data_IF_287830727005
#
_entry.id   IF_287830727005
#
_cell.length_a   1.000
_cell.length_b   1.000
_cell.length_c   1.000
_cell.angle_alpha   90.00
_cell.angle_beta   90.00
_cell.angle_gamma   90.00
#
_symmetry.space_group_name_H-M   'P 1'
#
loop_
_entity.id
_entity.type
_entity.pdbx_description
1 polymer ?
#
# COMPACT_ATOMS: atom_id res chain seq x y z
N UNK A 1 21.83 -30.98 -12.80
CA UNK A 1 21.51 -31.66 -11.47
C UNK A 1 19.92 -30.94 -11.29
N UNK A 2 18.71 -31.85 -11.69
CA UNK A 2 17.30 -31.16 -11.33
C UNK A 2 17.95 -31.07 -9.58
N UNK A 3 17.03 -29.68 -9.32
CA UNK A 3 17.25 -28.76 -7.46
C UNK A 3 16.38 -30.01 -6.75
N UNK A 4 17.09 -29.71 -5.54
CA UNK A 4 16.33 -31.16 -4.34
C UNK A 4 14.97 -30.31 -4.21
N UNK A 5 14.17 -31.30 -3.77
CA UNK A 5 12.71 -30.85 -3.74
C UNK A 5 12.77 -30.08 -2.30
N UNK A 6 13.69 -29.54 -1.10
CA UNK A 6 13.98 -28.05 -0.53
C UNK A 6 14.83 -27.22 -1.21
N UNK A 7 15.25 -27.26 -2.01
CA UNK A 7 15.58 -26.24 -2.96
C UNK A 7 14.44 -25.34 -3.84
N UNK A 8 13.10 -26.57 -4.19
CA UNK A 8 12.34 -26.09 -4.95
C UNK A 8 11.68 -25.42 -3.91
N UNK A 9 11.26 -25.79 -2.60
CA UNK A 9 10.60 -25.55 -1.28
C UNK A 9 10.69 -24.33 -0.99
N UNK A 10 12.24 -24.00 -0.94
CA UNK A 10 12.71 -22.81 -0.81
C UNK A 10 12.62 -21.69 -1.69
N UNK A 11 12.85 -22.21 -2.88
CA UNK A 11 12.58 -20.83 -3.93
C UNK A 11 11.42 -20.96 -4.48
N UNK A 12 10.00 -21.38 -3.86
CA UNK A 12 8.67 -21.82 -4.30
C UNK A 12 8.13 -20.44 -3.04
N UNK A 13 8.89 -20.09 -1.69
CA UNK A 13 8.57 -19.76 -0.70
C UNK A 13 9.63 -18.22 -0.65
N UNK A 14 9.98 -17.86 -1.86
CA UNK A 14 10.85 -16.50 -1.80
C UNK A 14 9.54 -15.24 -2.41
N UNK A 15 9.76 -14.14 -1.58
CA UNK A 15 8.70 -12.82 -1.90
C UNK A 15 9.47 -12.51 -3.53
N UNK A 16 8.66 -12.55 -4.29
CA UNK A 16 8.57 -12.22 -5.81
C UNK A 16 9.11 -10.90 -5.84
N UNK A 17 10.09 -10.50 -6.82
CA UNK A 17 10.60 -9.49 -6.84
C UNK A 17 9.98 -8.88 -8.00
N UNK A 18 10.09 -7.63 -7.83
CA UNK A 18 8.83 -6.32 -8.09
C UNK A 18 9.96 -6.00 -9.58
N UNK A 19 10.96 -6.74 -10.09
CA UNK A 19 11.50 -6.16 -11.25
C UNK A 19 10.82 -6.50 -12.53
N UNK A 20 9.79 -7.25 -12.42
CA UNK A 20 8.49 -7.06 -13.77
C UNK A 20 7.49 -6.09 -13.46
N UNK A 21 7.21 -4.84 -12.93
CA UNK A 21 6.45 -4.09 -12.97
C UNK A 21 7.61 -2.83 -13.25
N UNK A 22 8.76 -2.68 -12.77
CA UNK A 22 9.46 -1.88 -13.35
C UNK A 22 10.19 -2.11 -14.82
N UNK A 23 10.25 -3.23 -14.80
CA UNK A 23 9.94 -3.75 -16.22
C UNK A 23 8.93 -2.98 -17.29
N UNK A 24 7.54 -3.55 -16.88
CA UNK A 24 6.43 -3.09 -17.71
C UNK A 24 6.71 -1.57 -17.41
N UNK A 25 6.59 -0.81 -16.96
CA UNK A 25 6.98 0.68 -16.42
C UNK A 25 7.68 1.06 -17.99
N UNK A 26 8.74 0.92 -17.52
CA UNK A 26 10.28 1.52 -18.28
C UNK A 26 9.91 1.10 -20.28
N UNK A 27 9.31 -0.25 -20.36
CA UNK A 27 8.70 -0.78 -21.73
C UNK A 27 7.79 0.43 -22.27
N UNK A 28 6.51 0.78 -21.24
CA UNK A 28 5.66 1.62 -21.74
C UNK A 28 5.90 3.01 -21.86
N UNK A 29 7.05 3.46 -20.86
CA UNK A 29 7.77 4.82 -20.76
C UNK A 29 8.42 5.10 -22.19
N UNK A 30 9.48 4.28 -22.91
CA UNK A 30 9.89 4.14 -23.88
C UNK A 30 9.20 4.13 -25.17
N UNK A 31 7.84 3.50 -24.98
CA UNK A 31 6.61 3.32 -26.06
C UNK A 31 6.05 5.00 -26.00
N UNK A 32 6.03 5.54 -25.26
CA UNK A 32 5.31 6.84 -24.83
C UNK A 32 6.16 7.89 -25.87
N UNK A 33 7.58 7.56 -25.18
CA UNK A 33 8.51 8.57 -25.57
C UNK A 33 8.63 8.47 -27.05
N UNK A 34 8.85 7.05 -27.89
CA UNK A 34 9.03 6.53 -29.34
C UNK A 34 7.54 7.49 -30.13
N UNK A 35 6.33 7.37 -29.14
CA UNK A 35 5.31 8.48 -30.14
C UNK A 35 5.56 9.47 -29.58
N UNK A 36 6.43 9.86 -28.35
CA UNK A 36 6.19 11.55 -28.53
C UNK A 36 7.53 12.19 -29.75
N UNK A 37 8.41 11.28 -29.96
CA UNK A 37 9.41 11.56 -31.06
C UNK A 37 8.95 11.37 -32.56
N UNK A 38 7.70 10.70 -33.06
CA UNK A 38 7.13 10.94 -34.05
C UNK A 38 6.24 12.21 -33.79
N UNK A 39 5.34 12.46 -33.13
CA UNK A 39 4.46 13.70 -32.90
C UNK A 39 5.43 14.73 -32.60
N UNK A 40 7.05 14.72 -32.71
CA UNK A 40 7.42 15.49 -32.43
C UNK A 40 7.13 17.02 -32.62
N UNK A 41 7.03 17.26 -33.82
CA UNK A 41 6.64 18.86 -34.16
C UNK A 41 4.97 19.58 -33.53
N UNK A 42 4.03 18.41 -34.21
CA UNK A 42 2.97 19.01 -33.23
C UNK A 42 3.16 19.01 -32.23
N UNK A 43 3.59 18.49 -30.86
CA UNK A 43 3.56 18.64 -29.57
C UNK A 43 4.68 20.07 -29.19
N UNK A 44 6.19 20.54 -30.23
CA UNK A 44 6.44 21.55 -29.90
C UNK A 44 5.49 22.49 -30.42
N UNK A 45 4.79 22.78 -31.35
CA UNK A 45 3.61 23.95 -31.90
C UNK A 45 2.83 23.72 -30.33
N UNK A 46 1.82 22.62 -30.03
CA UNK A 46 1.37 22.61 -29.11
C UNK A 46 1.30 23.28 -28.07
N UNK A 47 3.08 22.82 -27.14
CA UNK A 47 3.68 23.83 -26.34
C UNK A 47 3.56 24.72 -26.38
N UNK A 48 3.58 25.35 -27.42
CA UNK A 48 4.47 27.07 -27.72
C UNK A 48 2.98 27.76 -27.27
N UNK A 49 1.80 26.84 -27.86
CA UNK A 49 0.58 27.85 -27.27
C UNK A 49 0.30 28.09 -26.42
N UNK A 50 0.55 27.29 -25.37
CA UNK A 50 0.50 28.07 -23.62
C UNK A 50 1.68 27.81 -23.05
N UNK A 51 3.06 28.39 -23.31
CA UNK A 51 4.27 27.48 -22.56
C UNK A 51 4.28 27.35 -20.83
N UNK A 52 3.62 28.45 -20.08
CA UNK A 52 3.69 28.53 -18.79
C UNK A 52 2.79 27.56 -18.07
N UNK A 53 1.50 27.61 -18.77
CA UNK A 53 0.86 26.33 -18.44
C UNK A 53 0.98 24.94 -18.62
N UNK A 54 1.90 24.56 -20.01
CA UNK A 54 1.91 23.28 -20.57
C UNK A 54 3.47 22.93 -19.87
N UNK A 55 4.02 23.87 -19.69
CA UNK A 55 5.32 23.82 -18.31
C UNK A 55 4.96 23.31 -17.14
N UNK A 56 3.97 23.67 -16.60
CA UNK A 56 3.40 23.36 -14.87
C UNK A 56 2.62 21.90 -15.53
N UNK A 57 2.24 21.26 -16.29
CA UNK A 57 1.86 19.88 -16.66
C UNK A 57 2.71 19.02 -16.90
N UNK A 58 4.04 19.68 -17.41
CA UNK A 58 4.75 18.97 -17.88
C UNK A 58 5.80 18.46 -16.58
N UNK A 59 6.07 19.35 -15.33
CA UNK A 59 6.47 19.48 -14.51
C UNK A 59 5.90 18.39 -13.39
N UNK A 60 4.63 18.85 -13.19
CA UNK A 60 3.19 17.89 -12.12
C UNK A 60 3.87 15.98 -13.09
N UNK A 61 3.61 16.09 -14.58
CA UNK A 61 3.98 14.64 -15.10
C UNK A 61 5.10 14.40 -14.45
N UNK A 62 6.35 14.93 -14.44
CA UNK A 62 7.68 14.56 -14.03
C UNK A 62 7.63 13.96 -12.91
N UNK A 63 7.29 14.80 -11.75
CA UNK A 63 7.14 14.60 -10.61
C UNK A 63 6.72 13.40 -10.31
N UNK A 64 5.30 13.17 -10.81
CA UNK A 64 4.59 12.20 -10.95
C UNK A 64 5.29 10.47 -11.01
N UNK A 65 5.94 10.66 -12.20
CA UNK A 65 6.49 10.05 -12.95
C UNK A 65 7.55 9.53 -11.81
N UNK A 66 8.38 10.23 -11.53
CA UNK A 66 9.80 10.12 -10.14
C UNK A 66 8.63 9.38 -9.34
N UNK A 67 7.72 10.00 -8.61
CA UNK A 67 7.16 9.74 -7.32
C UNK A 67 6.58 7.92 -7.42
N UNK A 68 5.94 7.70 -9.35
CA UNK A 68 6.02 6.19 -9.34
C UNK A 68 6.86 4.82 -9.15
N UNK A 69 7.94 5.60 -9.81
CA UNK A 69 8.91 4.79 -9.81
C UNK A 69 9.56 4.49 -8.47
N UNK A 70 10.11 5.46 -7.87
CA UNK A 70 10.10 5.76 -6.29
C UNK A 70 9.61 4.88 -5.41
N UNK A 71 8.08 4.61 -5.39
CA UNK A 71 7.48 3.54 -4.82
C UNK A 71 7.75 2.13 -5.28
N UNK A 72 7.92 2.17 -6.86
CA UNK A 72 8.49 0.41 -6.64
C UNK A 72 10.08 0.09 -6.41
N UNK A 73 10.93 0.67 -6.82
CA UNK A 73 12.08 0.88 -6.09
C UNK A 73 12.05 0.80 -4.60
N UNK A 74 11.57 1.62 -4.05
CA UNK A 74 11.35 1.27 -2.36
C UNK A 74 10.92 -0.22 -1.88
N UNK A 75 10.44 -1.09 -3.07
CA UNK A 75 9.57 -1.99 -2.55
C UNK A 75 11.43 -3.18 -2.53
N UNK A 76 12.23 -2.97 -3.25
CA UNK A 76 13.72 -4.10 -3.54
C UNK A 76 13.99 -3.95 -2.03
N UNK A 77 14.62 -3.33 -1.40
CA UNK A 77 14.80 -3.19 0.34
C UNK A 77 14.41 -4.24 1.10
N UNK A 78 12.97 -3.60 0.95
CA UNK A 78 12.02 -4.31 1.69
C UNK A 78 11.74 -5.92 1.88
N UNK A 79 11.65 -6.31 0.60
CA UNK A 79 11.53 -7.88 -0.49
C UNK A 79 13.28 -8.12 -0.10
N UNK A 80 14.46 -7.69 -0.29
CA UNK A 80 15.24 -8.29 -0.03
C UNK A 80 15.68 -8.28 1.75
N UNK A 81 14.99 -7.97 2.43
CA UNK A 81 15.41 -7.74 3.85
C UNK A 81 14.67 -9.03 4.72
N UNK A 82 12.99 -9.40 3.83
CA UNK A 82 12.65 -10.50 4.32
C UNK A 82 12.73 -11.80 3.71
N UNK A 83 13.29 -11.64 2.33
CA UNK A 83 14.12 -12.72 1.73
C UNK A 83 15.31 -13.22 2.66
N UNK A 84 16.28 -12.19 3.31
CA UNK A 84 17.65 -12.37 3.78
C UNK A 84 17.00 -12.99 5.53
N UNK A 85 16.34 -12.57 5.79
CA UNK A 85 15.57 -13.02 7.13
C UNK A 85 15.35 -14.33 7.46
N UNK A 86 14.31 -14.89 6.41
CA UNK A 86 14.21 -16.26 6.14
C UNK A 86 15.71 -17.44 5.54
N UNK A 87 16.32 -16.89 5.53
CA UNK A 87 17.81 -17.53 5.46
C UNK A 87 18.58 -17.06 6.28
N UNK A 88 18.63 -16.39 6.92
CA UNK A 88 19.84 -16.02 7.76
C UNK A 88 19.66 -16.86 9.13
N UNK A 89 20.81 -17.44 9.47
CA UNK A 89 20.66 -18.36 10.73
C UNK A 89 20.98 -17.61 12.02
N UNK A 90 20.04 -17.85 13.26
CA UNK A 90 19.02 -17.15 14.10
C UNK A 90 21.17 -16.50 14.97
N UNK A 91 21.22 -15.20 14.17
CA UNK A 91 22.51 -14.51 14.81
C UNK A 91 23.02 -13.56 14.18
N UNK A 92 23.03 -13.46 12.74
CA UNK A 92 23.78 -12.98 12.04
C UNK A 92 22.58 -11.51 11.89
N UNK A 93 23.61 -9.96 12.14
CA UNK A 93 22.89 -8.66 11.83
C UNK A 93 22.34 -8.50 10.77
N UNK A 94 21.60 -8.68 10.36
CA UNK A 94 20.94 -8.16 8.94
C UNK A 94 21.19 -6.65 9.12
N UNK A 95 22.39 -6.48 8.27
CA UNK A 95 22.81 -4.72 8.44
C UNK A 95 22.05 -3.84 7.79
N UNK A 96 20.91 -3.93 7.09
CA UNK A 96 20.17 -2.83 6.34
C UNK A 96 18.46 -3.45 7.25
N UNK A 97 18.76 -1.77 7.63
CA UNK A 97 17.29 -1.85 8.68
C UNK A 97 16.33 -1.13 7.60
N UNK A 98 14.87 -2.31 7.32
CA UNK A 98 14.01 -1.95 6.49
C UNK A 98 13.22 -0.33 6.93
N UNK A 99 12.82 0.37 5.68
CA UNK A 99 12.22 1.73 6.20
C UNK A 99 10.54 0.93 6.23
N UNK A 100 10.03 0.42 5.36
CA UNK A 100 8.82 0.42 5.23
C UNK A 100 8.03 -0.53 6.67
N UNK A 101 8.72 -1.58 6.48
CA UNK A 101 8.96 -3.09 7.52
C UNK A 101 9.48 -2.62 8.66
N UNK A 102 9.89 -1.38 9.35
CA UNK A 102 10.55 -0.80 10.26
C UNK A 102 10.04 -1.52 12.05
N UNK A 103 8.35 -1.33 11.89
CA UNK A 103 7.58 -1.91 12.66
C UNK A 103 7.99 -3.40 12.97
N UNK A 104 7.78 -4.32 12.05
CA UNK A 104 7.60 -6.10 12.29
C UNK A 104 9.54 -5.97 12.47
N UNK A 105 10.51 -5.16 11.71
CA UNK A 105 11.83 -5.79 11.91
C UNK A 105 12.49 -4.89 13.86
N UNK A 106 11.53 -3.98 14.19
CA UNK A 106 11.23 -3.86 15.96
C UNK A 106 11.01 -5.29 16.64
N UNK A 107 10.13 -5.62 16.57
CA UNK A 107 9.42 -6.81 16.60
C UNK A 107 10.43 -8.13 16.63
N UNK A 108 10.49 -8.41 15.55
CA UNK A 108 11.12 -9.50 15.36
C UNK A 108 13.23 -9.76 15.43
N UNK A 109 13.34 -8.15 15.65
CA UNK A 109 14.98 -8.15 15.58
C UNK A 109 15.26 -7.56 17.63
N UNK A 110 14.03 -7.75 18.20
CA UNK A 110 14.03 -7.53 19.61
C UNK A 110 14.42 -9.54 20.59
N UNK A 111 13.48 -10.58 19.42
CA UNK A 111 13.98 -11.55 20.20
C UNK A 111 15.03 -12.48 19.48
N UNK A 112 16.19 -12.58 20.38
CA UNK A 112 17.54 -13.14 19.71
C UNK A 112 17.09 -15.04 19.76
N UNK A 113 16.07 -15.27 19.86
CA UNK A 113 16.01 -16.86 20.23
C UNK A 113 15.12 -16.73 18.66
N UNK A 114 16.07 -17.79 18.15
CA UNK A 114 15.29 -18.11 16.43
C UNK A 114 14.02 -18.51 16.56
N UNK A 115 13.42 -18.40 17.59
CA UNK A 115 11.98 -18.78 16.97
C UNK A 115 10.80 -17.21 16.99
N UNK A 116 10.45 -17.34 15.61
CA UNK A 116 9.64 -16.22 15.55
C UNK A 116 8.16 -16.49 16.72
N UNK A 117 7.81 -15.98 17.45
CA UNK A 117 6.49 -16.23 18.36
C UNK A 117 5.87 -15.00 18.12
N UNK A 118 5.19 -14.60 17.18
CA UNK A 118 4.05 -13.66 16.85
C UNK A 118 3.10 -14.13 17.41
N UNK A 119 2.07 -13.86 17.97
CA UNK A 119 0.55 -13.76 18.31
C UNK A 119 -0.43 -13.38 16.93
N UNK A 120 -1.25 -14.16 16.56
CA UNK A 120 -2.41 -13.90 15.40
C UNK A 120 -2.95 -12.46 15.82
N UNK A 121 -2.87 -11.57 16.39
CA UNK A 121 -3.49 -10.50 16.55
C UNK A 121 -2.31 -9.47 16.76
N UNK A 122 -0.88 -9.68 16.66
CA UNK A 122 -0.01 -9.27 16.72
C UNK A 122 0.66 -8.97 14.77
N UNK A 123 0.38 -10.09 14.65
CA UNK A 123 0.49 -10.24 12.99
C UNK A 123 -0.80 -9.55 12.49
N UNK A 124 -1.70 -9.35 12.62
CA UNK A 124 -2.83 -8.65 11.97
C UNK A 124 -2.76 -7.09 12.07
N UNK A 125 -2.34 -6.68 13.48
CA UNK A 125 -1.80 -5.14 13.69
C UNK A 125 -0.55 -4.78 12.64
N UNK A 126 0.50 -5.56 12.38
CA UNK A 126 1.80 -5.23 11.73
C UNK A 126 0.95 -4.88 10.35
N UNK A 127 0.71 -6.11 9.98
CA UNK A 127 -0.10 -5.85 8.18
C UNK A 127 -1.11 -4.63 7.98
N UNK A 128 -2.18 -3.86 9.05
CA UNK A 128 -2.73 -3.43 9.11
C UNK A 128 -1.98 -1.79 8.87
N UNK A 129 -0.52 -1.72 10.33
CA UNK A 129 0.08 -0.60 9.47
C UNK A 129 1.22 -0.83 8.32
N UNK A 130 1.20 -1.72 7.72
CA UNK A 130 1.56 -1.66 6.46
C UNK A 130 1.21 -1.40 5.73
N UNK A 131 -0.39 -1.54 5.56
CA UNK A 131 -1.17 -1.53 4.48
C UNK A 131 -1.61 0.22 4.14
N UNK A 132 -1.78 0.76 5.60
CA UNK A 132 -1.98 1.58 5.83
C UNK A 132 -0.54 2.71 5.14
N UNK A 133 0.33 2.34 5.44
CA UNK A 133 1.74 3.28 4.76
C UNK A 133 1.83 2.89 3.11
N UNK A 134 1.23 2.04 2.80
CA UNK A 134 1.19 1.70 1.18
C UNK A 134 0.28 2.40 0.54
N UNK A 135 -1.24 2.30 1.50
CA UNK A 135 -2.07 3.51 0.82
C UNK A 135 -2.02 4.74 0.79
N UNK A 136 -1.25 5.70 1.86
CA UNK A 136 -0.79 6.84 1.71
C UNK A 136 0.58 7.12 0.88
N UNK A 137 1.27 6.35 0.04
CA UNK A 137 2.02 6.52 -0.57
C UNK A 137 1.43 6.51 -2.16
N UNK A 138 -0.11 5.44 -2.45
CA UNK A 138 -1.20 5.75 -3.13
C UNK A 138 -1.87 6.84 -3.91
N UNK A 139 -2.00 7.23 -2.61
CA UNK A 139 -2.98 8.78 -2.69
C UNK A 139 -2.46 9.36 -3.43
N UNK A 140 -0.81 10.00 -2.55
CA UNK A 140 0.00 10.92 -3.38
C UNK A 140 -0.07 10.75 -4.96
N UNK A 141 -0.25 9.72 -5.80
CA UNK A 141 0.06 8.93 -6.93
C UNK A 141 -1.21 9.49 -7.68
N UNK A 142 -2.36 9.16 -6.96
CA UNK A 142 -3.89 9.18 -7.59
C UNK A 142 -4.14 11.00 -7.39
N UNK A 143 -3.89 11.87 -6.42
CA UNK A 143 -3.91 12.99 -6.47
C UNK A 143 -3.41 13.92 -7.85
N UNK A 144 -1.80 13.40 -8.13
CA UNK A 144 -1.32 14.04 -9.28
C UNK A 144 -1.75 13.90 -10.52
N UNK A 145 -2.39 12.43 -10.92
CA UNK A 145 -3.20 11.87 -11.66
C UNK A 145 -4.48 13.20 -11.63
N UNK A 146 -5.08 13.45 -11.10
CA UNK A 146 -6.11 14.16 -11.06
C UNK A 146 -5.62 15.57 -11.05
N UNK A 147 -4.65 15.89 -10.55
CA UNK A 147 -4.59 17.33 -10.79
C UNK A 147 -3.79 17.43 -12.11
N UNK A 148 -3.78 16.75 -13.13
CA UNK A 148 -2.72 16.57 -14.74
C UNK A 148 -4.38 16.80 -15.17
N UNK A 149 -5.08 16.01 -15.13
CA UNK A 149 -6.66 16.13 -15.39
C UNK A 149 -6.90 18.04 -15.35
N UNK A 150 -7.08 17.79 -14.30
CA UNK A 150 -7.33 19.37 -13.96
C UNK A 150 -6.55 21.02 -14.44
N UNK A 151 -5.62 20.51 -14.69
CA UNK A 151 -4.72 21.27 -15.39
C UNK A 151 -5.01 21.43 -16.83
N UNK A 152 -5.46 20.44 -17.31
CA UNK A 152 -5.69 20.49 -18.71
C UNK A 152 -6.95 21.36 -18.68
N UNK A 153 -7.86 21.04 -17.76
CA UNK A 153 -9.14 21.92 -18.05
C UNK A 153 -9.47 22.92 -17.65
N UNK A 154 -8.64 23.30 -16.89
CA UNK A 154 -7.47 24.96 -16.76
C UNK A 154 -7.46 25.38 -17.87
N UNK A 155 -6.81 24.85 -18.49
CA UNK A 155 -5.93 25.22 -20.02
C UNK A 155 -7.31 26.12 -20.68
N UNK A 156 -8.01 24.69 -20.88
CA UNK A 156 -9.31 25.15 -21.73
C UNK A 156 -9.91 25.84 -21.63
N UNK A 157 -10.54 26.26 -20.22
CA UNK A 157 -11.23 27.37 -19.34
C UNK A 157 -10.68 28.79 -19.72
N UNK A 158 -9.35 28.95 -19.95
CA UNK A 158 -7.96 30.48 -19.68
C UNK A 158 -8.34 30.38 -21.68
N UNK A 159 -8.20 29.16 -22.26
CA UNK A 159 -8.26 29.62 -23.91
C UNK A 159 -9.45 29.85 -23.94
N UNK A 160 -10.74 29.50 -23.73
CA UNK A 160 -12.04 30.24 -24.07
C UNK A 160 -12.41 31.12 -23.30
N UNK A 161 -11.71 32.01 -22.59
CA UNK A 161 -11.78 33.44 -21.95
C UNK A 161 -10.83 34.00 -23.22
N UNK A 162 -9.78 33.86 -23.54
CA UNK A 162 -9.26 34.76 -24.45
C UNK A 162 -9.35 34.40 -25.68
N UNK A 163 -10.75 33.47 -26.39
CA UNK A 163 -11.50 33.69 -27.52
C UNK A 163 -12.24 34.21 -27.24
N UNK A 164 -13.38 34.67 -26.43
CA UNK A 164 -14.24 35.63 -26.00
C UNK A 164 -13.85 36.26 -26.39
N UNK A 165 -12.97 37.08 -25.45
CA UNK A 165 -12.43 38.52 -25.50
C UNK A 165 -12.17 38.56 -26.58
N UNK A 166 -11.46 38.59 -27.51
CA UNK A 166 -11.04 38.91 -28.84
C UNK A 166 -11.82 38.56 -30.08
N UNK A 167 -13.37 37.60 -29.52
CA UNK A 167 -14.33 37.97 -30.72
C UNK A 167 -15.00 39.20 -30.10
N UNK A 168 -15.57 39.72 -28.89
CA UNK A 168 -15.94 41.00 -28.50
C UNK A 168 -15.17 41.95 -28.93
N UNK A 169 -13.73 42.22 -28.86
CA UNK A 169 -12.93 43.24 -29.84
C UNK A 169 -13.13 43.40 -31.25
N UNK A 170 -13.27 42.03 -31.73
CA UNK A 170 -14.07 42.22 -33.42
C UNK A 170 -14.75 43.03 -33.40
N UNK A 171 -16.08 42.36 -32.81
CA UNK A 171 -17.33 43.16 -32.88
C UNK A 171 -17.17 44.26 -32.47
N UNK A 172 -16.61 45.33 -31.63
CA UNK A 172 -16.21 46.43 -31.08
C UNK A 172 -16.01 47.04 -32.33
N UNK A 173 -14.84 46.51 -33.53
CA UNK A 173 -14.08 46.83 -34.19
C UNK A 173 -15.15 47.29 -35.66
N UNK A 174 -15.99 46.42 -35.53
CA UNK A 174 -16.53 46.91 -36.68
C UNK A 174 -17.76 48.14 -36.89
N UNK A 175 -17.12 48.96 -38.24
CA UNK A 175 -17.70 50.12 -38.10
C UNK A 175 -19.14 49.93 -39.02
N UNK A 176 -19.69 50.58 -39.09
CA UNK A 176 -21.25 50.26 -39.25
C UNK A 176 -21.36 51.78 -40.22
N UNK A 177 -21.06 51.47 -41.71
CA UNK A 177 -20.65 51.82 -43.18
C UNK A 177 -20.08 52.19 -43.30
N UNK A 178 -19.02 51.14 -43.86
CA UNK A 178 -17.12 51.10 -43.88
C UNK A 178 -18.07 49.91 -45.94
N UNK A 179 -17.08 50.23 -46.98
CA UNK A 179 -16.76 49.47 -48.16
C UNK A 179 -17.07 47.94 -47.71
N UNK A 180 -17.87 46.62 -48.42
CA UNK A 180 -18.25 45.64 -47.75
C UNK A 180 -16.80 44.84 -48.18
N UNK A 181 -16.15 45.25 -49.24
CA UNK A 181 -14.90 45.08 -49.04
C UNK A 181 -13.77 44.96 -47.71
N UNK A 182 -13.95 46.24 -47.04
CA UNK A 182 -12.72 46.62 -46.27
C UNK A 182 -13.71 45.76 -44.96
N UNK A 183 -14.96 45.67 -44.70
CA UNK A 183 -15.27 44.83 -43.42
C UNK A 183 -14.99 43.42 -43.68
N UNK A 184 -14.95 42.91 -44.47
CA UNK A 184 -14.57 41.29 -45.46
C UNK A 184 -13.07 41.20 -44.38
N UNK A 185 -11.91 41.66 -45.05
CA UNK A 185 -10.74 41.75 -44.97
C UNK A 185 -10.99 42.41 -42.73
N UNK A 186 -11.56 43.09 -42.61
CA UNK A 186 -11.20 43.43 -40.79
C UNK A 186 -12.06 42.58 -39.85
N UNK A 187 -13.15 41.53 -40.90
CA UNK A 187 -13.57 40.40 -39.92
C UNK A 187 -12.34 39.23 -40.35
N UNK A 188 -12.27 38.87 -41.76
CA UNK A 188 -10.52 37.63 -41.80
C UNK A 188 -10.05 38.02 -40.85
N UNK A 189 -9.21 39.41 -40.54
CA UNK A 189 -8.21 39.27 -39.70
C UNK A 189 -8.84 39.40 -38.05
N UNK A 190 -9.97 39.97 -38.01
CA UNK A 190 -10.28 39.83 -36.62
C UNK A 190 -10.72 38.47 -35.83
N UNK A 191 -10.84 37.51 -37.00
CA UNK A 191 -10.80 36.07 -36.34
C UNK A 191 -9.70 35.31 -36.19
N UNK A 192 -8.76 35.57 -36.83
CA UNK A 192 -7.15 35.35 -36.29
C UNK A 192 -7.13 34.82 -34.79
N UNK A 193 -7.02 35.95 -34.06
CA UNK A 193 -7.02 35.77 -32.66
C UNK A 193 -8.02 34.43 -31.91
N UNK A 194 -9.38 35.19 -32.36
CA UNK A 194 -10.63 33.52 -31.83
C UNK A 194 -9.93 32.36 -31.71
N UNK A 195 -9.79 32.16 -33.54
CA UNK A 195 -8.76 30.53 -33.77
C UNK A 195 -7.74 30.44 -32.76
N UNK A 196 -6.97 31.26 -32.89
CA UNK A 196 -5.88 30.89 -32.26
C UNK A 196 -5.84 30.46 -30.46
N UNK A 197 -6.79 31.16 -29.81
CA UNK A 197 -7.08 30.90 -28.35
C UNK A 197 -8.07 29.52 -28.54
N UNK A 198 -8.56 29.30 -29.28
CA UNK A 198 -8.74 27.76 -29.58
C UNK A 198 -7.64 26.67 -29.34
N UNK A 199 -7.08 26.96 -30.12
CA UNK A 199 -5.67 26.08 -29.91
C UNK A 199 -4.81 25.94 -28.91
N UNK A 200 -4.63 27.18 -28.12
CA UNK A 200 -4.23 26.99 -26.63
C UNK A 200 -4.99 25.99 -25.93
N UNK A 201 -6.63 26.52 -26.11
CA UNK A 201 -7.67 25.42 -24.78
C UNK A 201 -7.09 23.96 -25.25
N UNK A 202 -7.31 23.65 -26.48
CA UNK A 202 -6.95 22.47 -26.82
C UNK A 202 -5.22 21.69 -27.29
N UNK A 203 -4.85 22.52 -26.62
CA UNK A 203 -3.22 22.27 -26.58
C UNK A 203 -2.84 21.43 -24.92
N UNK A 204 -3.43 22.45 -23.88
CA UNK A 204 -3.19 22.80 -22.90
C UNK A 204 -3.82 20.86 -22.16
N UNK A 205 -5.43 20.67 -22.68
CA UNK A 205 -5.95 19.65 -22.37
C UNK A 205 -5.66 18.31 -22.77
N UNK A 206 -5.00 18.68 -24.16
CA UNK A 206 -4.56 17.24 -25.08
C UNK A 206 -2.96 16.88 -23.81
N UNK A 207 -2.46 17.76 -23.25
CA UNK A 207 -1.27 17.85 -22.37
C UNK A 207 -1.44 17.13 -21.18
N UNK A 208 -2.66 17.45 -20.37
CA UNK A 208 -3.11 17.11 -19.34
C UNK A 208 -3.61 15.87 -19.46
N UNK A 209 -5.00 15.45 -20.28
CA UNK A 209 -5.23 14.27 -20.44
C UNK A 209 -3.98 13.20 -20.75
N UNK A 210 -3.52 13.10 -22.10
CA UNK A 210 -1.93 12.76 -22.23
C UNK A 210 -1.22 11.68 -20.82
N UNK A 211 -0.56 13.10 -19.77
CA UNK A 211 -0.10 12.81 -19.01
C UNK A 211 -1.06 12.15 -18.07
N UNK A 212 -2.29 12.36 -17.48
CA UNK A 212 -2.61 11.86 -16.80
C UNK A 212 -3.04 10.22 -17.32
N UNK A 213 -3.21 10.05 -18.37
CA UNK A 213 -2.96 8.77 -19.02
C UNK A 213 -1.62 7.76 -18.75
N UNK A 214 -0.59 8.91 -18.57
CA UNK A 214 0.75 7.75 -18.76
C UNK A 214 1.10 7.53 -17.01
N UNK A 215 0.81 9.14 -16.33
CA UNK A 215 0.60 8.37 -15.52
C UNK A 215 0.28 7.71 -13.76
N UNK A 216 -1.22 7.59 -14.92
CA UNK A 216 -2.47 6.31 -14.20
C UNK A 216 -2.18 4.92 -14.58
N UNK A 217 -1.35 4.85 -15.98
CA UNK A 217 -0.59 3.71 -15.96
C UNK A 217 0.36 3.12 -15.01
N UNK A 218 1.14 4.45 -15.19
CA UNK A 218 2.34 3.94 -14.05
C UNK A 218 2.02 3.91 -12.46
N UNK A 219 1.19 4.17 -12.03
CA UNK A 219 0.38 3.99 -10.37
C UNK A 219 -0.37 2.81 -10.87
N UNK A 220 -1.43 2.55 -11.81
CA UNK A 220 -1.27 0.76 -12.03
C UNK A 220 -0.60 0.10 -11.68
N UNK A 221 0.39 -0.32 -12.41
CA UNK A 221 1.72 -1.09 -12.28
C UNK A 221 2.34 -1.18 -10.74
N UNK A 222 2.80 0.50 -10.16
CA UNK A 222 3.18 0.71 -8.94
C UNK A 222 1.69 0.20 -8.02
N UNK A 223 0.24 0.04 -7.86
CA UNK A 223 0.21 -0.47 -6.98
C UNK A 223 -0.17 -1.78 -7.30
N UNK A 224 0.25 -2.56 -8.19
CA UNK A 224 -0.26 -4.12 -8.69
C UNK A 224 1.52 -4.68 -7.64
N UNK A 225 2.53 -3.82 -8.18
CA UNK A 225 3.80 -4.24 -7.20
C UNK A 225 3.61 -4.30 -5.99
N UNK A 226 3.04 -2.69 -5.04
CA UNK A 226 2.54 -2.97 -3.68
C UNK A 226 1.57 -4.02 -3.51
N UNK A 227 0.24 -4.58 -3.77
CA UNK A 227 -0.45 -5.42 -3.64
C UNK A 227 0.03 -6.78 -3.35
N UNK A 228 0.99 -7.03 -4.14
CA UNK A 228 2.13 -8.78 -4.22
C UNK A 228 2.38 -8.66 -3.37
N UNK A 229 3.39 -7.88 -3.53
CA UNK A 229 4.33 -7.62 -1.87
C UNK A 229 3.33 -7.19 -0.49
N UNK A 230 2.60 -7.02 -0.42
CA UNK A 230 1.53 -7.02 0.52
C UNK A 230 1.35 -8.28 0.38
N UNK A 231 0.63 -8.93 -0.50
CA UNK A 231 -0.10 -10.46 -0.26
C UNK A 231 0.86 -11.28 0.07
N UNK A 232 2.42 -11.22 -0.70
CA UNK A 232 3.40 -12.15 -0.12
C UNK A 232 3.91 -12.49 0.59
N UNK A 233 3.92 -11.11 1.32
CA UNK A 233 3.82 -11.13 2.98
C UNK A 233 3.27 -11.30 4.07
N UNK A 234 1.71 -11.23 3.63
CA UNK A 234 0.68 -12.38 4.14
C UNK A 234 1.07 -13.88 4.33
N UNK A 235 0.96 -13.93 3.46
CA UNK A 235 1.32 -15.33 3.23
C UNK A 235 2.31 -15.82 4.28
N UNK A 236 3.59 -15.36 3.67
CA UNK A 236 4.83 -15.63 4.58
C UNK A 236 4.18 -15.64 6.15
N UNK A 237 3.98 -14.68 6.62
CA UNK A 237 3.56 -14.10 8.12
C UNK A 237 2.45 -14.96 8.44
N UNK A 238 1.63 -16.06 7.61
CA UNK A 238 0.08 -16.79 7.92
C UNK A 238 1.59 -18.30 8.30
N UNK A 239 2.10 -18.64 7.28
CA UNK A 239 2.80 -19.63 7.44
C UNK A 239 3.75 -19.96 8.59
N UNK A 240 4.21 -18.85 8.85
CA UNK A 240 4.97 -18.65 10.03
C UNK A 240 4.20 -18.60 11.73
N UNK A 241 2.89 -18.13 11.44
CA UNK A 241 1.91 -18.32 12.80
C UNK A 241 1.72 -19.56 13.04
N UNK A 242 0.76 -20.39 12.18
CA UNK A 242 0.61 -21.37 11.49
C UNK A 242 1.35 -22.96 12.30
N UNK A 243 2.86 -22.36 11.78
CA UNK A 243 4.02 -23.36 12.42
C UNK A 243 3.86 -23.11 14.12
N UNK A 244 4.33 -21.82 14.50
CA UNK A 244 4.39 -21.69 15.59
C UNK A 244 2.90 -21.95 16.72
N UNK A 245 1.57 -22.03 16.00
CA UNK A 245 0.55 -22.60 16.69
C UNK A 245 0.29 -24.32 16.64
N UNK A 246 1.04 -25.09 15.80
CA UNK A 246 1.30 -26.48 15.83
C UNK A 246 2.64 -26.68 17.02
N UNK A 247 3.35 -26.53 16.83
CA UNK A 247 4.09 -26.73 18.13
C UNK A 247 3.96 -25.81 19.25
N UNK A 248 3.31 -24.89 19.52
CA UNK A 248 2.63 -24.25 21.09
C UNK A 248 1.57 -25.37 21.25
N UNK A 249 1.32 -26.48 20.40
CA UNK A 249 -0.27 -27.43 20.86
C UNK A 249 0.89 -28.51 20.91
N UNK A 250 2.10 -28.83 20.94
CA UNK A 250 2.91 -29.65 21.40
C UNK A 250 3.78 -29.27 22.72
N UNK A 251 3.73 -28.23 23.12
CA UNK A 251 4.14 -27.50 24.24
C UNK A 251 3.07 -27.08 25.34
N UNK A 252 1.73 -27.08 25.03
CA UNK A 252 0.23 -27.19 25.99
C UNK A 252 -0.13 -28.07 26.02
N UNK A 253 1.31 -28.82 26.56
CA UNK A 253 0.76 -30.82 26.49
C UNK A 253 -0.25 -31.54 27.48
N UNK A 254 -1.76 -30.75 28.34
CA UNK A 254 -2.01 -31.08 29.19
C UNK A 254 -3.81 -31.52 28.34
N UNK A 255 -3.72 -30.57 27.49
CA UNK A 255 -5.42 -31.11 26.96
C UNK A 255 -5.79 -32.10 25.77
N UNK A 256 -4.83 -32.34 24.98
CA UNK A 256 -4.96 -33.28 24.29
C UNK A 256 -4.45 -34.85 24.85
N UNK A 257 -4.02 -34.82 25.70
CA UNK A 257 -3.76 -36.42 26.19
C UNK A 257 -4.82 -36.82 27.36
N UNK A 258 -5.61 -35.59 27.61
CA UNK A 258 -6.69 -35.67 28.64
C UNK A 258 -8.00 -35.68 27.71
N UNK A 259 -7.90 -34.75 26.60
CA UNK A 259 -9.04 -35.42 25.80
C UNK A 259 -8.76 -36.88 24.76
N UNK A 260 -7.39 -36.93 24.58
CA UNK A 260 -7.14 -38.72 24.05
C UNK A 260 -7.63 -39.76 25.17
N UNK A 261 -7.28 -39.43 26.25
CA UNK A 261 -7.93 -40.52 27.38
C UNK A 261 -9.44 -40.46 28.12
N UNK A 262 -9.89 -39.43 27.40
CA UNK A 262 -11.43 -39.75 27.47
C UNK A 262 -11.84 -39.99 26.22
N UNK A 263 -11.00 -40.13 25.35
CA UNK A 263 -11.94 -40.64 23.70
C UNK A 263 -11.27 -42.08 24.26
N UNK A 264 -10.60 -42.40 24.48
CA UNK A 264 -10.13 -44.01 24.86
C UNK A 264 -11.15 -44.82 25.72
N UNK A 265 -11.55 -43.74 26.91
CA UNK A 265 -12.08 -44.26 27.72
C UNK A 265 -13.39 -43.96 27.80
N UNK A 266 -13.96 -43.18 26.50
CA UNK A 266 -15.21 -44.08 25.76
C UNK A 266 -15.30 -44.96 24.69
N UNK A 267 -14.49 -44.95 24.07
CA UNK A 267 -14.32 -46.11 22.89
C UNK A 267 -14.13 -47.43 24.49
N UNK A 268 -13.75 -47.67 25.01
CA UNK A 268 -13.39 -48.88 26.00
C UNK A 268 -15.00 -49.01 26.93
N UNK A 269 -15.42 -48.29 26.99
CA UNK A 269 -17.23 -48.32 27.52
C UNK A 269 -17.92 -48.86 26.13
N UNK A 270 -17.47 -49.19 25.27
CA UNK A 270 -18.38 -49.35 24.35
C UNK A 270 -17.97 -51.41 24.32
N UNK A 271 -16.96 -51.85 24.79
CA UNK A 271 -16.12 -52.78 24.78
C UNK A 271 -16.43 -53.21 26.32
N UNK A 272 -17.56 -53.88 26.33
CA UNK A 272 -17.64 -54.92 28.22
C UNK A 272 -16.53 -55.17 29.11
N UNK A 273 -15.87 -54.17 29.82
CA UNK A 273 -15.41 -54.37 30.89
C UNK A 273 -15.19 -53.24 31.86
N UNK A 274 -15.99 -53.64 32.94
CA UNK A 274 -16.56 -52.89 34.03
C UNK A 274 -16.66 -51.56 34.02
N UNK A 275 -17.73 -51.55 34.33
CA UNK A 275 -18.08 -49.87 34.06
C UNK A 275 -18.22 -48.92 35.17
N UNK A 276 -17.31 -49.72 36.41
CA UNK A 276 -16.76 -49.35 37.36
C UNK A 276 -15.04 -48.33 37.14
N UNK A 277 -14.50 -48.89 36.34
CA UNK A 277 -12.92 -48.44 36.36
C UNK A 277 -13.04 -47.75 35.00
N UNK A 278 -14.35 -47.37 34.02
CA UNK A 278 -14.35 -47.00 33.13
C UNK A 278 -14.98 -45.44 33.97
N UNK A 279 -15.99 -45.33 34.86
CA UNK A 279 -15.95 -44.33 35.58
C UNK A 279 -15.16 -43.34 36.78
N UNK A 280 -14.14 -44.54 37.18
CA UNK A 280 -13.26 -43.78 37.55
C UNK A 280 -12.12 -43.00 36.67
N UNK A 281 -12.23 -43.64 35.59
CA UNK A 281 -11.04 -42.80 34.78
C UNK A 281 -12.15 -41.56 34.18
N UNK A 282 -13.31 -41.61 34.22
CA UNK A 282 -13.91 -40.08 33.90
C UNK A 282 -13.77 -39.31 34.79
N UNK A 283 -14.10 -39.85 36.18
CA UNK A 283 -14.44 -38.91 37.24
C UNK A 283 -12.38 -38.15 37.74
N UNK A 284 -11.67 -39.05 37.02
CA UNK A 284 -10.08 -38.34 36.82
C UNK A 284 -9.78 -37.00 36.08
N UNK A 285 -10.47 -37.43 34.90
CA UNK A 285 -10.70 -36.84 33.46
C UNK A 285 -11.31 -35.47 33.88
N UNK A 286 -12.23 -35.83 34.77
CA UNK A 286 -12.78 -34.35 34.89
C UNK A 286 -12.14 -33.74 35.55
N UNK A 287 -11.65 -34.30 36.43
CA UNK A 287 -10.93 -33.67 37.87
C UNK A 287 -9.90 -33.07 37.34
N UNK A 288 -9.53 -33.51 36.08
CA UNK A 288 -7.91 -32.64 35.66
C UNK A 288 -8.96 -31.18 34.67
N UNK A 289 -9.85 -31.56 33.91
CA UNK A 289 -10.68 -29.98 33.08
C UNK A 289 -10.77 -29.64 34.27
N UNK A 290 -11.34 -29.89 35.41
CA UNK A 290 -11.46 -28.85 36.50
C UNK A 290 -10.34 -27.84 37.30
N UNK A 291 -9.52 -28.97 36.94
CA UNK A 291 -8.26 -28.17 38.21
C UNK A 291 -7.68 -26.89 37.04
N UNK A 292 -7.84 -27.60 35.48
CA UNK A 292 -7.26 -26.29 34.72
C UNK A 292 -8.09 -25.66 34.11
N UNK A 293 -9.09 -25.08 34.19
CA UNK A 293 -10.22 -24.31 34.42
C UNK A 293 -10.40 -23.52 35.49
N UNK A 294 -9.62 -23.66 36.68
CA UNK A 294 -9.64 -22.76 37.59
C UNK A 294 -8.18 -22.17 37.28
N UNK A 295 -7.06 -22.77 36.93
CA UNK A 295 -6.03 -22.27 36.90
C UNK A 295 -5.96 -21.33 35.57
N UNK A 296 -6.76 -21.77 34.60
CA UNK A 296 -7.05 -20.60 33.30
C UNK A 296 -7.87 -19.65 34.30
N UNK A 297 -8.93 -19.17 35.13
CA UNK A 297 -9.62 -18.31 35.80
C UNK A 297 -8.69 -17.54 36.28
N UNK A 298 -8.32 -18.51 37.04
CA UNK A 298 -6.88 -17.64 38.09
C UNK A 298 -5.84 -16.83 37.14
N UNK A 299 -5.69 -17.02 36.33
CA UNK A 299 -4.60 -16.15 35.12
C UNK A 299 -5.13 -15.18 34.47
N UNK A 300 -6.73 -15.44 34.22
CA UNK A 300 -7.93 -14.15 33.72
C UNK A 300 -7.97 -13.25 34.75
N UNK A 301 -7.83 -13.80 36.11
CA UNK A 301 -8.17 -12.52 37.09
C UNK A 301 -6.68 -11.60 37.83
N UNK A 302 -6.11 -12.59 37.30
CA UNK A 302 -4.22 -11.76 37.57
C UNK A 302 -4.11 -10.68 37.05
N UNK A 303 -4.56 -11.52 35.33
CA UNK A 303 -4.33 -10.21 33.91
C UNK A 303 -5.45 -9.26 33.93
N UNK A 304 -6.75 -9.47 34.70
CA UNK A 304 -7.89 -8.21 34.32
C UNK A 304 -7.22 -7.23 35.51
N UNK A 305 -6.94 -7.71 36.84
CA UNK A 305 -6.43 -7.15 37.98
C UNK A 305 -5.26 -5.97 37.50
N UNK A 306 -4.13 -6.75 36.86
CA UNK A 306 -2.97 -6.02 36.52
C UNK A 306 -3.30 -4.93 35.63
N UNK A 307 -4.40 -5.11 33.88
CA UNK A 307 -4.78 -4.33 33.48
C UNK A 307 -5.46 -3.29 34.30
N UNK A 308 -5.95 -3.33 35.33
CA UNK A 308 -7.05 -2.52 36.05
C UNK A 308 -6.03 -1.67 37.44
N UNK A 309 -4.88 -1.72 37.33
CA UNK A 309 -3.58 -1.31 38.18
C UNK A 309 -3.40 -0.53 36.80
N UNK A 310 -2.56 -1.03 35.99
CA UNK A 310 -2.16 -0.28 34.53
C UNK A 310 -2.98 0.97 33.94
N UNK A 311 -4.36 0.92 34.16
CA UNK A 311 -5.08 2.15 33.75
C UNK A 311 -5.59 3.11 35.14
N UNK A 312 -5.66 2.85 36.22
CA UNK A 312 -5.39 3.56 37.46
C UNK A 312 -4.23 4.30 37.32
N UNK A 313 -2.78 4.05 36.73
CA UNK A 313 -1.48 4.77 36.64
C UNK A 313 -1.76 5.56 35.82
N UNK A 314 -2.17 5.04 34.22
CA UNK A 314 -2.24 5.83 33.29
C UNK A 314 -2.81 6.88 33.65
N UNK A 315 -4.33 7.02 34.27
CA UNK A 315 -5.13 8.18 34.75
C UNK A 315 -4.45 9.06 35.80
N UNK A 316 -3.60 8.66 36.53
CA UNK A 316 -3.23 9.47 37.54
C UNK A 316 -2.09 10.21 36.62
N UNK A 317 -1.26 10.01 35.62
CA UNK A 317 -0.74 10.15 34.81
C UNK A 317 -1.08 11.53 34.38
N UNK A 318 -2.32 11.01 33.71
CA UNK A 318 -2.82 11.86 32.51
C UNK A 318 -3.61 13.42 33.51
N UNK A 319 -3.82 13.06 34.71
CA UNK A 319 -4.35 13.96 35.68
C UNK A 319 -3.60 14.90 36.24
N UNK A 320 -2.04 14.09 36.14
CA UNK A 320 -1.17 15.13 36.82
C UNK A 320 -0.62 16.10 35.55
N UNK A 321 -0.30 15.47 34.20
CA UNK A 321 -0.21 16.60 32.60
C UNK A 321 -1.33 17.74 32.40
N UNK A 322 -2.53 17.00 33.15
CA UNK A 322 -3.42 18.00 33.32
C UNK A 322 -3.45 19.15 34.11
N UNK A 323 -3.04 19.17 35.06
CA UNK A 323 -2.24 20.01 36.51
C UNK A 323 -1.71 20.78 36.15
N UNK A 324 -0.70 20.56 35.38
CA UNK A 324 0.29 21.39 34.88
C UNK A 324 0.34 22.47 34.41
N UNK A 325 0.04 23.76 35.04
CA UNK A 325 -0.66 25.33 34.01
C UNK A 325 1.02 25.43 33.04
N UNK A 326 0.67 25.88 31.94
CA UNK A 326 1.37 26.28 30.79
C UNK A 326 2.50 27.61 31.86
N UNK A 327 3.47 27.39 31.74
CA UNK A 327 4.32 28.07 32.17
C UNK A 327 5.07 28.71 30.92
N UNK A 328 4.72 29.93 30.78
CA UNK A 328 5.38 30.63 29.35
C UNK A 328 7.01 30.98 29.37
#
# INVERSE_FOLDING_TARGET
MPPSRSEMEIELSKLSSPRIFLVRMLVFLVLCGLVGVVLYKQIVTAFFANPGLNALIGAVLLIGVILAFRQVIRLYPEVAWVNNFRIADPGLAIERRPTLLAPMAAILGGERTGRMSISQQTMRHLLDSIATRLDEARDISRYMTGLLVFLGLLGTFWGLIETVGSVGKVIDGLKVGGDAGALFDTLKEGLAAPLGGMGISFSSSLFGLAGSLILGFLDLQSSQAQNRFYTDLEDWMAETVQEYSAEGHAGNGDLNPALDRLRQAVEEMGSNRTATTAMANLAEAIQGLVHHMRTEQQLIREWADGQGEQNKEIKALLERLARQPETN
#
